data_IF_631422770706
#
_entry.id   IF_631422770706
#
_cell.length_a   1.000
_cell.length_b   1.000
_cell.length_c   1.000
_cell.angle_alpha   90.00
_cell.angle_beta   90.00
_cell.angle_gamma   90.00
#
_symmetry.space_group_name_H-M   'P 1'
#
loop_
_entity.id
_entity.type
_entity.pdbx_description
1 polymer ?
#
# COMPACT_ATOMS: atom_id res chain seq x y z
N UNK A 1 -2.20 2.80 -12.17
CA UNK A 1 -2.73 2.49 -12.85
C UNK A 1 -3.01 0.72 -13.20
N UNK A 2 -4.26 0.15 -13.12
CA UNK A 2 -4.14 -1.11 -12.41
C UNK A 2 -4.66 -1.77 -14.04
N UNK A 3 -3.65 -2.59 -14.64
CA UNK A 3 -3.86 -3.27 -15.57
C UNK A 3 -4.89 -4.58 -15.79
N UNK A 4 -6.02 -4.55 -15.85
CA UNK A 4 -6.94 -6.04 -15.33
C UNK A 4 -7.18 -6.45 -16.73
N UNK A 5 -5.45 -6.36 -18.00
CA UNK A 5 -5.50 -7.34 -18.89
C UNK A 5 -4.61 -8.63 -18.19
N UNK A 6 -4.09 -8.63 -17.59
CA UNK A 6 -2.93 -9.17 -16.54
C UNK A 6 -3.76 -10.18 -15.52
N UNK A 7 -3.17 -11.30 -15.61
CA UNK A 7 -3.79 -12.46 -14.62
C UNK A 7 -3.84 -12.13 -13.55
N UNK A 8 -4.84 -12.39 -12.68
CA UNK A 8 -4.42 -12.13 -11.10
C UNK A 8 -3.77 -13.35 -10.40
N UNK A 9 -2.58 -12.71 -10.13
CA UNK A 9 -2.08 -13.56 -8.77
C UNK A 9 -1.78 -12.33 -7.63
N UNK A 10 -1.31 -12.81 -6.66
CA UNK A 10 -1.38 -12.15 -5.49
C UNK A 10 0.07 -11.87 -5.40
N UNK A 11 0.68 -10.77 -4.64
CA UNK A 11 2.18 -10.07 -4.88
C UNK A 11 2.72 -10.28 -3.21
N UNK A 12 3.48 -11.06 -3.14
CA UNK A 12 4.03 -10.48 -1.63
C UNK A 12 5.29 -9.80 -1.56
N UNK A 13 5.91 -8.42 -0.94
CA UNK A 13 7.08 -8.25 -0.82
C UNK A 13 7.39 -8.32 0.34
N UNK A 14 8.44 -8.17 1.21
CA UNK A 14 9.31 -7.74 2.38
C UNK A 14 10.30 -6.72 2.04
N UNK A 15 10.71 -5.60 3.04
CA UNK A 15 11.39 -4.74 3.29
C UNK A 15 11.91 -5.01 4.37
N UNK A 16 13.57 -5.56 4.77
CA UNK A 16 14.00 -5.64 5.92
C UNK A 16 14.30 -4.28 7.03
N UNK A 17 14.80 -4.45 7.59
CA UNK A 17 14.82 -3.03 8.89
C UNK A 17 16.35 -2.61 7.88
N UNK A 18 16.45 -1.60 8.56
CA UNK A 18 17.70 -0.98 8.31
C UNK A 18 18.10 -0.92 6.94
N UNK A 19 17.60 -1.12 5.83
CA UNK A 19 17.81 -0.35 4.51
C UNK A 19 17.47 1.42 4.38
N UNK A 20 18.67 2.31 3.77
CA UNK A 20 18.21 3.65 3.90
C UNK A 20 16.41 3.78 2.84
N UNK A 21 16.16 4.40 3.37
CA UNK A 21 15.12 5.46 3.17
C UNK A 21 15.56 6.54 2.23
N UNK A 22 14.86 5.92 0.94
CA UNK A 22 15.18 7.48 -0.51
C UNK A 22 14.16 8.41 0.26
N UNK A 23 14.41 9.72 0.97
CA UNK A 23 13.74 10.87 0.90
C UNK A 23 13.27 11.38 -0.81
N UNK A 24 11.60 11.78 -0.76
CA UNK A 24 11.01 12.12 -1.69
C UNK A 24 10.06 12.85 -1.53
N UNK A 25 9.90 14.11 -1.73
CA UNK A 25 8.70 15.13 -1.58
C UNK A 25 7.91 15.21 -2.21
N UNK A 26 6.56 15.73 -1.92
CA UNK A 26 5.82 16.20 -2.61
C UNK A 26 6.24 17.73 -3.60
N UNK A 27 5.13 16.86 -4.52
CA UNK A 27 5.29 18.33 -6.06
C UNK A 27 4.69 19.14 -4.98
N UNK A 28 5.09 20.38 -5.89
CA UNK A 28 3.69 21.65 -5.14
C UNK A 28 2.65 21.40 -5.61
N UNK A 29 1.70 21.80 -4.48
CA UNK A 29 0.36 21.78 -4.66
C UNK A 29 -0.28 20.76 -4.19
N UNK A 30 0.43 20.16 -3.35
CA UNK A 30 0.12 18.94 -2.71
C UNK A 30 0.68 19.18 -1.30
N UNK A 31 0.22 18.74 -0.22
CA UNK A 31 0.43 18.55 1.26
C UNK A 31 0.08 17.23 1.81
N UNK A 32 1.19 16.27 2.73
CA UNK A 32 0.61 15.67 3.61
C UNK A 32 -0.65 15.99 4.44
N UNK A 33 -1.10 14.61 4.92
CA UNK A 33 -2.67 15.09 6.22
C UNK A 33 -2.63 13.68 7.20
N UNK A 34 -2.39 13.68 8.16
CA UNK A 34 -3.11 12.20 8.64
C UNK A 34 -4.41 11.99 8.41
N UNK A 35 -4.66 11.08 9.25
CA UNK A 35 -6.49 10.13 9.09
C UNK A 35 -6.56 11.56 10.05
N UNK A 36 -7.97 12.46 10.00
CA UNK A 36 -8.64 12.31 11.60
C UNK A 36 -9.79 12.22 11.48
N UNK A 37 -10.26 11.94 12.89
CA UNK A 37 -11.21 10.84 13.51
C UNK A 37 -12.14 10.85 13.01
N UNK A 38 -12.80 12.39 12.09
CA UNK A 38 -14.46 12.93 11.98
C UNK A 38 -14.65 12.81 10.50
N UNK A 39 -13.43 12.56 9.80
CA UNK A 39 -13.37 13.06 8.29
C UNK A 39 -12.48 11.60 7.68
N UNK A 40 -11.89 11.14 8.19
CA UNK A 40 -10.97 10.17 7.87
C UNK A 40 -11.79 9.00 6.69
N UNK A 41 -12.91 8.56 7.55
CA UNK A 41 -13.74 7.09 6.83
C UNK A 41 -13.80 7.71 5.32
N UNK A 42 -14.18 9.00 5.65
CA UNK A 42 -14.86 10.06 3.98
C UNK A 42 -13.56 9.62 3.27
N UNK A 43 -12.77 10.60 3.90
CA UNK A 43 -11.47 10.93 3.02
C UNK A 43 -10.93 9.37 2.30
N UNK A 44 -10.94 8.23 3.16
CA UNK A 44 -9.99 7.28 2.48
C UNK A 44 -11.49 6.50 1.44
N UNK A 45 -12.72 6.79 1.70
CA UNK A 45 -13.53 6.15 0.89
C UNK A 45 -13.61 7.03 -0.61
N UNK A 46 -13.63 8.21 -0.45
CA UNK A 46 -12.84 9.37 -1.58
C UNK A 46 -12.23 8.72 -2.38
N UNK A 47 -11.18 8.50 -1.89
CA UNK A 47 -9.37 7.88 -2.70
C UNK A 47 -10.10 6.84 -3.41
N UNK A 48 -10.42 5.61 -2.87
CA UNK A 48 -10.78 4.65 -2.98
C UNK A 48 -11.37 4.42 -4.64
N UNK A 49 -12.56 5.38 -4.67
CA UNK A 49 -13.53 5.52 -5.46
C UNK A 49 -12.73 5.76 -6.50
N UNK A 50 -12.22 7.24 -6.26
CA UNK A 50 -11.17 7.84 -7.51
C UNK A 50 -10.28 7.28 -8.03
N UNK A 51 -9.62 6.30 -7.38
CA UNK A 51 -8.21 5.72 -8.04
C UNK A 51 -8.93 4.71 -8.67
N UNK A 52 -10.37 3.86 -8.46
CA UNK A 52 -11.20 2.60 -9.53
C UNK A 52 -10.90 1.38 -8.32
N UNK A 53 -10.28 1.84 -7.22
CA UNK A 53 -9.73 0.08 -6.78
C UNK A 53 -11.10 -0.25 -6.01
N UNK A 54 -12.81 0.34 -5.62
CA UNK A 54 -13.62 0.03 -5.04
C UNK A 54 -14.12 0.83 -6.04
N UNK A 55 -15.38 0.15 -6.52
CA UNK A 55 -16.53 0.39 -7.57
C UNK A 55 -18.06 1.20 -7.00
N UNK A 56 -18.28 0.89 -5.61
CA UNK A 56 -19.11 1.14 -4.83
C UNK A 56 -18.93 1.65 -3.16
N UNK A 57 -19.41 2.68 -3.07
CA UNK A 57 -19.83 3.61 -1.40
C UNK A 57 -19.69 2.27 -0.36
N UNK A 58 -20.87 1.89 -0.97
CA UNK A 58 -21.50 0.46 0.36
C UNK A 58 -19.96 -0.33 0.87
N UNK A 59 -19.37 -0.46 -0.46
CA UNK A 59 -18.26 -1.81 -0.85
C UNK A 59 -17.00 -0.97 0.09
N UNK A 60 -16.74 0.26 0.03
CA UNK A 60 -15.34 0.81 0.01
C UNK A 60 -16.19 0.92 2.14
N UNK A 61 -17.11 2.01 2.54
CA UNK A 61 -17.42 2.09 4.08
C UNK A 61 -17.18 0.65 4.70
N UNK A 62 -17.71 -0.30 4.35
CA UNK A 62 -17.83 -1.83 4.43
C UNK A 62 -16.35 -2.22 4.98
N UNK A 63 -15.43 -2.18 3.29
CA UNK A 63 -14.32 -2.58 3.85
C UNK A 63 -13.48 -1.95 4.71
N UNK A 64 -13.53 -0.26 4.84
CA UNK A 64 -13.06 0.34 5.98
C UNK A 64 -13.18 0.15 7.68
N UNK A 65 -14.60 -0.42 7.39
CA UNK A 65 -14.88 -0.79 8.76
C UNK A 65 -14.32 -1.96 9.28
N UNK A 66 -14.66 -2.87 8.69
CA UNK A 66 -13.54 -4.15 8.47
C UNK A 66 -11.84 -4.48 8.84
N UNK A 67 -11.40 -3.54 8.11
CA UNK A 67 -9.74 -3.64 7.82
C UNK A 67 -9.33 -2.18 8.98
N UNK A 68 -10.21 -1.05 9.35
CA UNK A 68 -9.51 -0.51 10.92
C UNK A 68 -10.04 -0.56 11.84
N UNK A 69 -11.28 -0.02 12.20
CA UNK A 69 -11.94 -0.05 13.12
C UNK A 69 -11.80 -0.68 14.24
N UNK A 70 -11.12 -2.35 14.20
CA UNK A 70 -11.19 -2.89 15.42
C UNK A 70 -9.44 -2.14 16.21
N UNK A 71 -8.71 -1.19 15.40
CA UNK A 71 -7.83 -0.65 15.59
C UNK A 71 -7.65 1.17 15.39
N UNK A 72 -8.44 1.35 15.89
CA UNK A 72 -8.93 2.76 14.90
C UNK A 72 -8.14 4.41 15.60
N UNK A 73 -7.67 3.41 17.05
CA UNK A 73 -7.22 4.80 17.79
C UNK A 73 -5.46 4.96 17.03
N UNK A 74 -5.17 3.58 16.36
CA UNK A 74 -3.68 3.89 15.44
C UNK A 74 -3.74 4.90 14.04
N UNK A 75 -5.14 4.92 13.59
CA UNK A 75 -5.80 5.90 12.46
C UNK A 75 -4.68 7.20 12.54
N UNK A 76 -4.95 7.93 13.55
CA UNK A 76 -4.32 9.64 13.36
C UNK A 76 -3.26 9.50 13.43
N UNK A 77 -2.35 8.05 13.01
CA UNK A 77 -0.36 8.48 13.58
C UNK A 77 -0.31 7.58 12.00
N UNK A 78 -0.94 6.17 11.31
CA UNK A 78 -0.79 5.48 10.72
C UNK A 78 -1.56 6.02 9.37
N UNK A 79 -2.43 6.30 9.31
CA UNK A 79 -3.35 6.62 8.04
C UNK A 79 -2.87 7.65 6.76
N UNK A 80 -2.01 7.84 6.24
CA UNK A 80 -1.70 9.34 5.58
C UNK A 80 -2.53 9.62 4.16
N UNK A 81 -2.96 10.96 3.90
CA UNK A 81 -3.44 11.56 2.72
C UNK A 81 -2.82 11.95 2.09
N UNK A 82 -2.70 12.51 0.75
CA UNK A 82 -1.84 13.71 0.38
C UNK A 82 -3.41 14.38 -0.47
N UNK A 83 -3.27 15.94 -0.34
CA UNK A 83 -4.53 16.73 -0.34
C UNK A 83 -3.83 17.79 -1.35
N UNK A 84 -4.78 17.97 -2.60
CA UNK A 84 -4.42 18.91 -3.51
C UNK A 84 -4.25 20.43 -2.86
N UNK A 85 -4.09 21.10 -3.64
CA UNK A 85 -4.27 22.94 -3.23
C UNK A 85 -5.75 23.25 -3.11
N UNK A 86 -6.78 22.89 -3.11
CA UNK A 86 -8.20 22.94 -2.33
C UNK A 86 -8.53 22.21 -1.55
N UNK A 87 -7.33 21.39 -0.96
CA UNK A 87 -7.87 20.65 0.10
C UNK A 87 -8.64 18.84 -0.11
N UNK A 88 -8.87 18.93 -1.31
CA UNK A 88 -9.25 17.24 -1.83
C UNK A 88 -8.27 16.16 -1.59
N UNK A 89 -8.59 15.21 -0.79
CA UNK A 89 -7.87 13.63 -0.76
C UNK A 89 -7.82 13.07 -2.00
N UNK A 90 -6.71 13.70 -2.49
CA UNK A 90 -6.38 12.49 -3.80
C UNK A 90 -5.24 11.08 -3.49
N UNK A 91 -5.15 11.01 -2.35
CA UNK A 91 -4.43 10.03 -2.48
C UNK A 91 -4.11 8.96 -1.08
N UNK A 92 -4.25 8.14 -0.64
CA UNK A 92 -3.94 7.32 0.62
C UNK A 92 -2.80 6.21 0.33
N UNK A 93 -2.29 6.04 1.92
CA UNK A 93 -1.24 5.03 1.91
C UNK A 93 -1.56 5.27 3.72
N UNK A 94 -1.26 3.86 4.11
CA UNK A 94 -1.54 2.99 5.53
C UNK A 94 -0.35 2.64 6.14
N UNK A 95 0.24 2.36 6.88
CA UNK A 95 1.32 1.56 7.58
C UNK A 95 0.01 1.20 8.97
N UNK A 96 0.00 0.07 8.38
CA UNK A 96 -0.67 -0.75 9.14
C UNK A 96 -0.28 -1.74 9.83
N UNK A 97 -0.48 -2.76 10.64
CA UNK A 97 -0.41 -3.87 11.33
C UNK A 97 -0.42 -5.25 10.54
N UNK A 98 0.00 -6.37 10.48
CA UNK A 98 0.00 -7.54 10.26
C UNK A 98 1.02 -8.59 10.50
N UNK A 99 0.64 -9.90 10.80
CA UNK A 99 1.55 -11.02 10.89
C UNK A 99 1.76 -12.15 10.24
N UNK A 100 2.16 -11.99 9.21
CA UNK A 100 2.46 -13.00 7.72
C UNK A 100 3.35 -14.22 8.51
N UNK A 101 4.19 -13.95 9.61
CA UNK A 101 4.87 -14.57 9.87
C UNK A 101 5.34 -14.99 11.47
N UNK A 102 3.95 -15.37 11.95
CA UNK A 102 3.57 -14.92 13.59
C UNK A 102 4.04 -13.51 14.58
N UNK A 103 5.11 -12.68 13.98
CA UNK A 103 4.74 -11.75 14.67
C UNK A 103 4.49 -10.66 14.16
N UNK A 104 3.72 -9.29 15.09
CA UNK A 104 3.19 -8.70 14.18
C UNK A 104 4.36 -7.15 13.73
N UNK A 105 3.92 -6.92 12.68
CA UNK A 105 5.37 -6.12 11.86
C UNK A 105 4.26 -5.18 11.09
N UNK A 106 5.32 -4.09 10.64
CA UNK A 106 4.58 -3.08 9.68
C UNK A 106 3.87 -3.66 8.17
N UNK A 107 2.82 -2.93 7.50
CA UNK A 107 2.04 -3.08 6.57
C UNK A 107 2.09 -2.11 5.66
N UNK A 108 2.53 -2.26 4.91
CA UNK A 108 2.04 -0.77 3.65
C UNK A 108 0.87 -1.60 3.05
N UNK A 109 -0.33 -0.68 3.52
CA UNK A 109 -1.35 -1.09 3.12
C UNK A 109 -2.50 -0.40 2.35
N UNK A 110 -3.46 -0.76 1.82
CA UNK A 110 -4.58 0.89 0.90
C UNK A 110 -3.88 1.52 0.48
N UNK A 111 -2.96 1.47 -0.55
CA UNK A 111 -1.98 2.52 -1.37
C UNK A 111 -2.81 2.94 -2.53
N UNK A 112 -3.29 3.81 -2.62
CA UNK A 112 -4.03 4.60 -3.68
C UNK A 112 -3.85 5.58 -4.10
N UNK A 113 -4.52 6.34 -5.39
CA UNK A 113 -3.96 7.43 -6.11
C UNK A 113 -4.80 7.45 -6.85
N UNK A 114 -5.82 8.46 -6.74
CA UNK A 114 -6.97 9.29 -7.79
C UNK A 114 -6.56 9.35 -9.00
N UNK A 115 -7.20 8.53 -10.22
CA UNK A 115 -6.53 8.67 -11.36
C UNK A 115 -5.88 10.23 -12.44
N UNK A 116 -6.61 11.28 -11.94
CA UNK A 116 -6.37 12.19 -12.60
C UNK A 116 -5.17 12.90 -11.96
N UNK A 117 -4.65 12.22 -10.70
CA UNK A 117 -3.45 12.51 -10.03
C UNK A 117 -2.35 11.71 -9.85
N UNK A 118 -2.30 10.55 -10.57
CA UNK A 118 -1.28 9.71 -11.21
C UNK A 118 -0.02 10.09 -12.11
N UNK A 119 0.90 9.40 -11.68
CA UNK A 119 2.06 9.79 -12.49
C UNK A 119 2.93 11.15 -11.92
N UNK A 120 2.51 11.65 -10.78
CA UNK A 120 3.06 13.07 -10.20
C UNK A 120 3.65 12.54 -9.43
N UNK A 121 3.82 11.34 -8.98
CA UNK A 121 5.70 11.15 -7.81
C UNK A 121 4.51 10.67 -6.39
N UNK A 122 3.15 10.83 -6.58
CA UNK A 122 2.37 10.84 -4.99
C UNK A 122 3.07 9.48 -3.99
N UNK A 123 2.59 8.33 -4.75
CA UNK A 123 3.00 6.89 -4.14
C UNK A 123 4.60 7.34 -3.77
N UNK A 124 5.84 7.85 -4.40
CA UNK A 124 6.81 7.74 -4.05
C UNK A 124 6.26 8.47 -2.79
N UNK A 125 6.28 9.59 -2.55
CA UNK A 125 6.38 10.27 -1.68
C UNK A 125 5.66 9.92 -0.38
N UNK A 126 4.71 9.08 -0.46
CA UNK A 126 3.84 8.66 0.48
C UNK A 126 4.57 7.41 1.23
N UNK A 127 5.11 6.71 0.22
CA UNK A 127 6.18 5.47 0.46
C UNK A 127 7.26 5.90 1.63
N UNK A 128 8.08 7.39 0.79
CA UNK A 128 9.10 7.71 1.58
C UNK A 128 8.68 7.55 3.35
N UNK A 129 7.04 8.67 3.01
CA UNK A 129 6.64 9.13 4.29
C UNK A 129 6.27 7.92 5.36
N UNK A 130 5.77 7.03 4.96
CA UNK A 130 4.96 5.51 5.85
C UNK A 130 6.74 4.78 5.95
N UNK A 131 7.72 4.78 5.39
CA UNK A 131 9.28 4.19 5.78
C UNK A 131 9.86 5.09 6.71
N UNK A 132 10.16 6.53 6.87
CA UNK A 132 10.17 6.99 7.67
C UNK A 132 9.59 7.11 9.22
N UNK A 133 7.84 6.57 8.77
CA UNK A 133 7.21 6.35 10.05
C UNK A 133 7.84 5.03 10.88
N UNK A 134 7.16 4.29 10.02
CA UNK A 134 8.05 2.43 10.62
C UNK A 134 9.21 2.58 11.41
N UNK A 135 10.17 4.13 11.00
CA UNK A 135 11.69 3.85 11.39
C UNK A 135 11.74 4.32 12.58
N UNK A 136 10.46 5.91 12.26
CA UNK A 136 10.15 6.34 13.84
C UNK A 136 9.43 5.71 15.08
N UNK A 137 8.76 4.80 14.91
CA UNK A 137 7.79 4.05 15.81
C UNK A 137 8.74 3.02 16.06
N UNK A 138 10.34 2.18 15.65
CA UNK A 138 10.84 1.35 15.67
C UNK A 138 10.32 -0.01 15.95
N UNK A 139 9.25 -0.64 15.20
CA UNK A 139 8.53 -1.65 14.86
C UNK A 139 9.05 -2.50 14.49
N UNK A 140 10.12 -3.59 14.99
CA UNK A 140 11.44 -4.62 14.75
C UNK A 140 10.76 -5.62 13.43
N UNK A 141 11.33 -6.06 12.71
CA UNK A 141 11.00 -7.29 11.66
C UNK A 141 10.70 -6.54 10.20
N UNK A 142 10.88 -5.47 10.10
CA UNK A 142 10.45 -5.11 8.75
C UNK A 142 9.14 -4.41 8.43
N UNK A 143 8.78 -4.30 7.33
CA UNK A 143 7.64 -3.86 6.31
C UNK A 143 7.37 -4.46 5.45
N UNK A 144 6.35 -5.45 5.47
CA UNK A 144 5.95 -6.31 4.06
C UNK A 144 4.49 -5.32 3.63
N UNK A 145 4.29 -5.98 2.31
CA UNK A 145 3.21 -5.53 1.33
C UNK A 145 2.34 -6.53 0.76
N UNK A 146 0.58 -6.53 0.41
CA UNK A 146 0.63 -7.33 -0.54
C UNK A 146 -0.19 -6.40 -1.32
N UNK A 147 0.29 -7.06 -3.35
CA UNK A 147 0.10 -6.26 -3.71
C UNK A 147 -0.77 -7.34 -4.92
N UNK A 148 -0.89 -7.45 -6.38
CA UNK A 148 -1.29 -8.17 -7.01
C UNK A 148 -0.92 -8.02 -8.47
N UNK A 149 -0.62 -8.90 -10.01
CA UNK A 149 0.60 -8.77 -10.56
C UNK A 149 0.18 -7.64 -11.70
N UNK A 150 -1.38 -7.50 -11.95
CA UNK A 150 -1.95 -6.42 -12.92
C UNK A 150 -1.66 -4.97 -11.74
N UNK A 151 -0.96 -4.84 -10.74
CA UNK A 151 -0.23 -3.19 -10.32
C UNK A 151 1.10 -3.70 -10.37
N UNK A 152 1.64 -3.99 -11.66
CA UNK A 152 3.45 -4.23 -11.80
C UNK A 152 4.01 -2.62 -11.96
N UNK A 153 3.39 -1.46 -12.25
CA UNK A 153 3.80 -0.39 -12.25
C UNK A 153 3.72 0.04 -10.51
N UNK A 154 2.99 -0.06 -9.84
CA UNK A 154 3.37 -0.06 -8.48
C UNK A 154 4.21 -1.18 -8.16
N UNK A 155 4.26 -2.01 -7.93
CA UNK A 155 5.98 -3.19 -7.67
C UNK A 155 6.99 -2.29 -7.87
N UNK A 156 7.15 -2.02 -9.72
CA UNK A 156 8.29 -1.23 -10.04
C UNK A 156 8.36 -0.05 -8.68
N UNK A 157 7.95 0.36 -8.16
CA UNK A 157 8.33 1.71 -7.20
C UNK A 157 8.55 0.93 -6.00
N UNK A 158 8.00 -0.07 -4.86
CA UNK A 158 8.45 -0.87 -4.11
C UNK A 158 9.63 -1.27 -3.96
N UNK A 159 10.01 -1.83 -5.20
CA UNK A 159 11.11 -2.78 -5.45
C UNK A 159 12.29 -1.55 -5.41
N UNK A 160 11.80 0.47 -5.99
CA UNK A 160 12.92 1.10 -5.39
C UNK A 160 12.62 1.68 -4.40
N UNK A 161 12.12 1.26 -3.60
CA UNK A 161 12.55 1.65 -2.24
C UNK A 161 12.47 0.11 -1.41
N UNK A 162 13.33 -0.79 -1.96
CA UNK A 162 13.89 -1.77 -0.69
C UNK A 162 13.35 -3.36 -0.47
N UNK A 163 11.72 -2.85 -1.04
CA UNK A 163 11.22 -3.68 -1.36
C UNK A 163 11.63 -5.23 -2.25
N UNK A 164 12.09 -6.47 -1.36
CA UNK A 164 11.93 -7.67 -2.46
C UNK A 164 11.17 -8.66 -2.61
N UNK A 165 10.89 -9.49 -3.63
CA UNK A 165 10.14 -10.59 -3.56
C UNK A 165 10.37 -11.46 -2.54
N UNK A 166 9.02 -11.90 -2.19
CA UNK A 166 8.86 -12.93 -0.95
C UNK A 166 8.25 -14.41 -1.78
N UNK A 167 9.30 -15.19 -1.91
CA UNK A 167 8.87 -16.67 -2.83
C UNK A 167 9.29 -17.66 -2.24
N UNK A 168 9.85 -17.51 -0.72
CA UNK A 168 9.90 -19.24 -0.42
C UNK A 168 9.00 -19.22 0.88
N UNK A 169 9.00 -18.13 1.70
CA UNK A 169 8.12 -17.81 2.82
C UNK A 169 7.07 -17.87 2.96
N UNK A 170 5.87 -18.88 3.02
CA UNK A 170 4.60 -18.73 3.22
C UNK A 170 3.68 -17.57 3.92
N UNK A 171 3.16 -16.68 3.89
CA UNK A 171 2.74 -15.81 5.01
C UNK A 171 1.29 -16.80 5.20
N UNK A 172 1.06 -16.45 6.54
CA UNK A 172 0.03 -17.09 7.45
C UNK A 172 -1.10 -16.72 6.67
N UNK A 173 -1.24 -15.38 6.03
CA UNK A 173 -2.21 -14.72 5.64
C UNK A 173 -3.02 -15.12 3.95
N UNK A 174 -1.89 -15.69 3.52
CA UNK A 174 -2.03 -16.83 2.27
C UNK A 174 -3.35 -17.90 2.45
N UNK A 175 -4.38 -17.99 1.46
CA UNK A 175 -5.45 -18.30 1.63
C UNK A 175 -5.44 -19.23 0.04
N UNK A 176 -4.83 -19.06 -0.76
CA UNK A 176 -4.67 -20.11 -2.12
C UNK A 176 -4.53 -21.33 -1.90
N UNK A 177 -5.05 -22.39 -2.61
CA UNK A 177 -5.58 -24.34 -2.26
C UNK A 177 -3.66 -23.88 -2.87
N UNK A 178 -3.01 -23.36 -4.22
CA UNK A 178 -2.29 -23.89 -5.06
C UNK A 178 -0.83 -22.92 -3.84
N UNK A 179 0.17 -23.78 -3.93
CA UNK A 179 1.52 -24.05 -3.09
C UNK A 179 1.70 -22.44 -3.40
N UNK A 180 2.20 -21.74 -2.38
CA UNK A 180 2.95 -20.54 -1.99
C UNK A 180 3.80 -20.28 -3.58
N UNK A 181 4.90 -21.24 -3.06
CA UNK A 181 5.89 -20.68 -4.36
C UNK A 181 5.82 -20.64 -6.00
N UNK A 182 5.03 -21.56 -5.99
CA UNK A 182 4.58 -21.97 -7.30
C UNK A 182 3.61 -20.71 -7.40
N UNK A 183 2.84 -20.18 -6.60
CA UNK A 183 1.69 -18.67 -6.98
C UNK A 183 2.97 -17.94 -7.48
N UNK A 184 4.07 -17.65 -6.12
CA UNK A 184 5.17 -16.51 -6.65
C UNK A 184 5.90 -16.35 -7.56
N UNK A 185 6.41 -17.73 -7.88
CA UNK A 185 6.84 -17.94 -9.38
C UNK A 185 6.13 -17.39 -10.68
N UNK A 186 4.90 -17.53 -10.76
CA UNK A 186 3.96 -17.53 -11.96
C UNK A 186 4.04 -16.38 -11.86
N UNK A 187 3.73 -15.50 -10.56
CA UNK A 187 3.11 -13.80 -10.30
C UNK A 187 4.96 -13.12 -11.12
N UNK A 188 5.71 -13.23 -10.34
CA UNK A 188 7.17 -12.45 -10.64
C UNK A 188 7.21 -12.89 -12.43
N UNK A 189 7.04 -14.14 -13.04
CA UNK A 189 7.41 -14.14 -14.28
C UNK A 189 6.59 -12.99 -15.41
N UNK A 190 5.06 -13.20 -14.75
CA UNK A 190 4.15 -12.21 -15.29
C UNK A 190 5.07 -10.52 -15.45
N UNK A 191 5.43 -10.26 -13.81
CA UNK A 191 5.50 -9.03 -13.82
C UNK A 191 6.61 -8.68 -14.69
N UNK A 192 7.82 -9.73 -14.34
CA UNK A 192 9.35 -9.64 -15.09
C UNK A 192 9.18 -9.18 -16.75
N UNK A 193 7.88 -9.68 -16.90
CA UNK A 193 7.79 -9.82 -18.55
C UNK A 193 7.31 -8.36 -18.96
N UNK A 194 6.30 -7.61 -17.90
CA UNK A 194 5.66 -6.72 -17.89
C UNK A 194 6.57 -5.08 -17.45
N UNK A 195 7.44 -5.52 -16.95
CA UNK A 195 8.60 -4.54 -16.43
C UNK A 195 9.92 -4.42 -17.46
N UNK A 196 9.97 -5.08 -18.30
CA UNK A 196 10.81 -5.34 -19.18
C UNK A 196 10.48 -4.02 -20.48
#
# INVERSE_FOLDING_TARGET
>A
MIDRTVPYFPVWMLREDGAPVSARSLPAGYRFDFCQPETGRQDWVTVQLSSHQIETRAEAERLFDSEFMSRAEALPRRMLFVRDCAGTPVASATLWFGSPFGAEIDRVHWVATDEAHQRRGLCSAMLSRLLSLHEALGTPGGVYLISQTFSYPAIRIYQRFGFQRLLTRRPAEYHLDAPFEETAERAWAIIDEKLR
#
